data_IF_932117643710
#
_entry.id   IF_932117643710
#
_cell.length_a   1.000
_cell.length_b   1.000
_cell.length_c   1.000
_cell.angle_alpha   90.00
_cell.angle_beta   90.00
_cell.angle_gamma   90.00
#
_symmetry.space_group_name_H-M   'P 1'
#
loop_
_entity.id
_entity.type
_entity.pdbx_description
1 polymer ?
#
# COMPACT_ATOMS: atom_id res chain seq x y z
N UNK A 1 10.75 10.26 31.92
CA UNK A 1 9.33 10.08 31.28
C UNK A 1 10.22 10.84 29.71
N UNK A 2 10.34 9.90 28.88
CA UNK A 2 10.99 10.02 27.79
C UNK A 2 9.84 10.86 27.16
N UNK A 3 10.11 12.44 26.32
CA UNK A 3 9.28 12.60 25.24
C UNK A 3 8.97 12.13 24.29
N UNK A 4 8.10 11.35 23.79
CA UNK A 4 7.62 11.34 22.96
C UNK A 4 7.30 12.30 21.89
N UNK A 5 8.46 12.31 20.53
CA UNK A 5 8.07 13.60 20.08
C UNK A 5 6.48 13.29 18.86
N UNK A 6 6.22 14.79 18.64
CA UNK A 6 4.90 14.46 17.78
C UNK A 6 5.27 13.55 16.25
N UNK A 7 6.31 13.32 16.04
CA UNK A 7 6.66 12.54 14.95
C UNK A 7 6.63 10.70 15.32
N UNK A 8 5.91 10.19 16.80
CA UNK A 8 5.95 9.26 17.04
C UNK A 8 4.76 9.38 17.51
N UNK A 9 3.58 9.80 16.95
CA UNK A 9 2.32 9.93 17.66
C UNK A 9 2.37 8.70 16.46
N UNK A 10 1.46 7.51 16.37
CA UNK A 10 2.28 6.45 15.75
C UNK A 10 0.72 6.62 14.48
N UNK A 11 0.95 6.38 13.47
CA UNK A 11 0.58 5.87 12.40
C UNK A 11 -1.23 5.37 12.79
N UNK A 12 -2.37 5.90 12.62
CA UNK A 12 -3.52 5.65 12.65
C UNK A 12 -3.61 5.04 11.48
N UNK A 13 -3.74 3.97 10.97
CA UNK A 13 -4.82 3.15 10.02
C UNK A 13 -5.95 3.60 9.65
N UNK A 14 -6.23 4.05 7.78
CA UNK A 14 -7.77 4.36 7.76
C UNK A 14 -8.63 3.27 8.06
N UNK A 15 -9.80 3.98 8.50
CA UNK A 15 -11.20 3.18 8.66
C UNK A 15 -11.50 2.90 7.14
N UNK A 16 -12.56 2.12 7.42
CA UNK A 16 -13.50 1.64 5.93
C UNK A 16 -13.31 0.15 5.45
N UNK A 17 -13.12 0.31 3.85
CA UNK A 17 -12.69 -1.00 3.14
C UNK A 17 -11.17 -1.47 3.07
N UNK A 18 -10.61 -2.30 3.28
CA UNK A 18 -9.44 -2.79 3.30
C UNK A 18 -9.26 -3.93 1.48
N UNK A 19 -9.10 -3.50 0.36
CA UNK A 19 -8.88 -4.51 -1.05
C UNK A 19 -7.56 -4.84 -0.76
N UNK A 20 -7.09 -6.37 -0.52
CA UNK A 20 -6.33 -6.81 -0.80
C UNK A 20 -5.73 -7.88 -2.16
N UNK A 21 -5.01 -7.90 -2.90
CA UNK A 21 -4.83 -9.11 -3.90
C UNK A 21 -4.60 -10.38 -3.10
N UNK A 22 -5.68 -11.49 -3.37
CA UNK A 22 -5.90 -12.35 -2.69
C UNK A 22 -4.79 -13.59 -2.58
N UNK A 23 -3.81 -13.41 -3.39
CA UNK A 23 -2.52 -14.24 -3.62
C UNK A 23 -1.08 -13.39 -4.20
N UNK A 24 -0.30 -13.53 -3.77
CA UNK A 24 1.07 -13.69 -4.91
C UNK A 24 0.45 -13.00 -6.21
N UNK A 25 0.73 -12.17 -6.82
CA UNK A 25 0.67 -12.08 -8.20
C UNK A 25 2.38 -11.53 -9.29
N UNK A 26 2.74 -12.04 -10.28
CA UNK A 26 3.42 -11.94 -10.90
C UNK A 26 3.66 -10.40 -10.97
N UNK A 27 5.04 -9.60 -10.90
CA UNK A 27 5.14 -8.34 -10.52
C UNK A 27 5.06 -7.46 -11.56
N UNK A 28 5.15 -7.76 -13.00
CA UNK A 28 4.14 -7.03 -14.17
C UNK A 28 2.61 -6.89 -13.89
N UNK A 29 1.84 -7.79 -13.62
CA UNK A 29 0.20 -7.56 -13.28
C UNK A 29 0.11 -6.70 -12.11
N UNK A 30 1.62 -6.66 -10.46
CA UNK A 30 1.01 -5.96 -9.42
C UNK A 30 1.50 -4.35 -10.08
N UNK A 31 2.42 -4.08 -10.87
CA UNK A 31 3.24 -2.69 -11.55
C UNK A 31 2.15 -2.19 -11.99
N UNK A 32 1.03 -3.00 -13.26
CA UNK A 32 -0.05 -2.56 -14.00
C UNK A 32 -1.22 -2.09 -13.02
N UNK A 33 -1.40 -3.10 -12.02
CA UNK A 33 -2.29 -2.73 -10.36
C UNK A 33 -2.33 -1.56 -10.17
N UNK A 34 -1.31 -1.16 -9.41
CA UNK A 34 -0.92 -0.04 -8.97
C UNK A 34 -0.44 1.05 -9.74
N UNK A 35 -0.28 0.96 -10.91
CA UNK A 35 -0.34 2.33 -11.78
C UNK A 35 -1.95 2.64 -11.53
N UNK A 36 -2.64 1.60 -11.90
CA UNK A 36 -4.53 1.72 -12.05
C UNK A 36 -4.57 2.37 -10.78
N UNK A 37 -4.09 1.87 -9.78
CA UNK A 37 -4.45 2.47 -8.32
C UNK A 37 -3.92 4.02 -8.28
N UNK A 38 -2.79 4.17 -8.41
CA UNK A 38 -2.24 5.50 -8.07
C UNK A 38 -3.25 6.51 -8.67
N UNK A 39 -3.22 6.20 -10.53
CA UNK A 39 -3.96 7.17 -11.66
C UNK A 39 -5.87 7.22 -10.92
N UNK A 40 -6.24 6.38 -10.17
CA UNK A 40 -7.75 6.41 -9.68
C UNK A 40 -7.25 7.30 -8.03
N UNK A 41 -6.60 7.25 -7.71
CA UNK A 41 -5.96 8.73 -6.32
C UNK A 41 -5.55 9.24 -6.86
N UNK A 42 -4.89 9.84 -7.93
CA UNK A 42 -4.58 11.24 -8.43
C UNK A 42 -6.00 11.49 -8.80
N UNK A 43 -7.23 11.25 -9.55
CA UNK A 43 -8.26 11.91 -10.08
C UNK A 43 -9.20 11.79 -8.89
N UNK A 44 -9.74 10.88 -8.13
CA UNK A 44 -10.35 10.97 -6.82
C UNK A 44 -10.29 11.94 -5.60
N UNK A 45 -8.83 12.14 -5.20
CA UNK A 45 -8.50 12.72 -3.77
C UNK A 45 -7.77 13.70 -3.22
N UNK A 46 -7.00 14.03 -5.10
CA UNK A 46 -6.33 15.43 -5.89
C UNK A 46 -5.05 15.59 -4.41
N UNK A 47 -4.43 14.95 -3.88
CA UNK A 47 -3.66 15.03 -2.87
C UNK A 47 -2.11 15.31 -3.42
N UNK A 48 -1.58 16.37 -3.00
CA UNK A 48 -0.77 17.33 -3.23
C UNK A 48 0.71 16.15 -2.90
N UNK A 49 0.75 16.56 -1.22
CA UNK A 49 1.54 15.52 -0.49
C UNK A 49 1.34 14.24 0.02
N UNK A 50 2.24 13.24 -0.30
CA UNK A 50 2.38 12.07 0.56
C UNK A 50 3.70 11.78 1.55
N UNK A 51 3.35 10.48 1.85
CA UNK A 51 4.08 10.18 3.10
C UNK A 51 4.52 8.52 2.72
N UNK A 52 5.98 8.38 2.47
CA UNK A 52 6.43 6.74 2.74
C UNK A 52 6.72 6.40 3.61
N UNK A 53 6.43 5.13 3.61
CA UNK A 53 6.61 4.72 5.18
C UNK A 53 7.23 2.92 5.09
N UNK A 54 8.20 2.52 5.70
CA UNK A 54 8.51 1.04 5.83
C UNK A 54 7.71 0.44 6.69
N UNK A 55 6.63 -0.67 6.49
CA UNK A 55 5.48 -0.69 7.25
C UNK A 55 6.48 -2.35 7.86
N UNK A 56 5.91 -2.44 8.97
CA UNK A 56 6.75 -3.43 9.65
C UNK A 56 5.54 -4.41 10.24
N UNK A 57 4.50 -3.64 9.90
CA UNK A 57 3.20 -4.48 10.70
C UNK A 57 3.22 -5.93 11.01
N UNK A 58 3.59 -6.69 9.92
CA UNK A 58 3.50 -7.90 9.84
C UNK A 58 4.77 -8.79 10.02
N UNK A 59 5.73 -7.79 10.59
CA UNK A 59 7.15 -8.27 11.30
C UNK A 59 6.86 -8.13 12.70
N UNK A 60 7.20 -7.02 13.28
CA UNK A 60 7.33 -6.50 14.38
C UNK A 60 5.98 -5.50 15.05
N UNK A 61 5.18 -5.54 14.50
CA UNK A 61 4.46 -4.33 14.61
C UNK A 61 4.42 -2.50 14.77
N UNK A 62 5.80 -2.17 13.22
CA UNK A 62 6.86 -1.23 13.38
C UNK A 62 6.45 -0.06 12.31
N UNK A 63 6.18 1.07 12.62
CA UNK A 63 5.72 1.50 11.10
C UNK A 63 7.32 3.16 11.11
N UNK A 64 7.56 2.99 10.09
CA UNK A 64 8.63 3.93 10.20
C UNK A 64 8.44 4.87 8.98
N UNK A 65 8.53 6.31 9.49
CA UNK A 65 7.98 7.28 8.10
C UNK A 65 9.26 7.24 7.53
N UNK A 66 9.11 7.74 6.37
CA UNK A 66 10.59 8.05 5.31
C UNK A 66 10.04 9.34 4.91
N UNK A 67 10.93 9.88 3.86
CA UNK A 67 10.47 11.30 3.25
C UNK A 67 9.34 11.43 2.61
N UNK A 68 8.57 12.95 2.56
CA UNK A 68 7.39 13.14 1.72
C UNK A 68 7.64 12.80 0.42
N UNK A 69 7.00 12.52 -0.07
CA UNK A 69 6.79 12.62 -1.73
C UNK A 69 5.45 12.78 -2.43
N UNK A 70 5.43 12.92 -3.45
CA UNK A 70 4.29 13.11 -4.29
C UNK A 70 3.44 12.46 -5.20
N UNK A 71 2.21 12.65 -5.89
CA UNK A 71 2.13 11.33 -6.92
C UNK A 71 2.52 11.18 -7.84
N UNK A 72 3.74 12.02 -8.38
CA UNK A 72 4.40 11.34 -8.96
C UNK A 72 5.60 10.57 -8.59
N UNK A 73 5.74 10.82 -7.07
CA UNK A 73 6.85 9.89 -6.44
C UNK A 73 6.27 8.44 -6.30
N UNK A 74 4.99 8.39 -6.00
CA UNK A 74 3.84 6.97 -6.57
C UNK A 74 4.16 6.58 -7.32
N UNK A 75 3.93 7.26 -8.90
CA UNK A 75 4.08 6.27 -9.87
C UNK A 75 5.70 6.23 -10.24
N UNK A 76 6.80 6.66 -9.88
CA UNK A 76 8.39 6.33 -10.23
C UNK A 76 8.34 5.23 -9.02
N UNK A 77 7.52 4.80 -8.25
CA UNK A 77 7.43 3.86 -7.46
C UNK A 77 7.19 2.36 -8.04
N UNK A 78 6.00 2.78 -8.87
CA UNK A 78 5.33 1.45 -9.15
C UNK A 78 5.43 1.46 -10.89
N UNK A 79 5.88 2.02 -11.56
CA UNK A 79 5.88 2.75 -12.74
C UNK A 79 6.39 1.03 -13.27
N UNK A 80 7.45 0.37 -13.02
CA UNK A 80 7.95 -0.76 -13.64
C UNK A 80 8.11 -2.08 -12.12
N UNK A 81 8.16 -3.55 -12.60
CA UNK A 81 8.77 -4.29 -12.30
C UNK A 81 9.99 -3.85 -11.14
N UNK A 82 11.01 -3.34 -12.69
CA UNK A 82 12.49 -3.25 -11.15
C UNK A 82 11.85 -1.92 -10.01
N UNK A 83 11.32 -0.86 -11.08
CA UNK A 83 10.83 -0.19 -9.90
C UNK A 83 10.45 -0.51 -8.59
N UNK A 84 9.57 -1.26 -8.72
CA UNK A 84 9.12 -1.83 -7.34
C UNK A 84 10.14 -2.44 -6.31
N UNK A 85 10.38 -3.32 -7.21
CA UNK A 85 11.56 -4.33 -6.42
C UNK A 85 12.59 -3.54 -6.16
N UNK A 86 13.32 -2.29 -6.83
CA UNK A 86 14.37 -1.29 -5.84
C UNK A 86 13.65 -0.85 -5.53
N UNK A 87 12.37 -0.66 -4.54
CA UNK A 87 11.79 0.66 -3.95
C UNK A 87 11.74 -0.41 -2.00
N UNK A 88 11.85 -1.69 -2.05
CA UNK A 88 11.89 -2.82 -1.13
C UNK A 88 13.11 -1.93 -0.17
N UNK A 89 12.14 -2.22 0.83
CA UNK A 89 12.91 -2.04 2.03
C UNK A 89 14.56 -2.99 2.38
N UNK A 90 14.21 -4.36 1.65
CA UNK A 90 15.20 -5.20 2.09
C UNK A 90 14.87 -6.44 2.57
N UNK A 91 14.41 -6.12 3.56
CA UNK A 91 13.63 -7.16 4.86
C UNK A 91 12.72 -8.07 4.50
N UNK A 92 12.41 -9.36 4.70
CA UNK A 92 11.00 -10.22 4.53
C UNK A 92 9.53 -9.12 5.14
N UNK A 93 8.49 -9.27 4.21
CA UNK A 93 7.42 -8.58 4.69
C UNK A 93 7.48 -7.22 5.32
N UNK A 94 8.68 -6.31 5.04
CA UNK A 94 8.54 -5.38 4.94
C UNK A 94 7.93 -4.66 3.75
N UNK A 95 7.27 -3.82 4.20
CA UNK A 95 5.92 -3.09 2.63
C UNK A 95 6.77 -1.88 2.69
N UNK A 96 6.20 -1.63 1.25
CA UNK A 96 6.50 0.01 0.99
C UNK A 96 5.04 0.09 1.16
N UNK A 97 4.70 1.34 2.28
CA UNK A 97 3.57 2.18 2.59
C UNK A 97 3.47 3.52 1.99
N UNK A 98 2.52 4.15 1.46
CA UNK A 98 2.08 5.30 1.18
C UNK A 98 0.61 5.99 1.65
N UNK A 99 0.77 6.99 2.03
CA UNK A 99 -0.39 7.82 2.54
C UNK A 99 -0.36 8.98 2.25
N UNK A 100 -1.38 9.92 2.29
CA UNK A 100 -1.41 11.36 2.82
C UNK A 100 -1.50 11.82 4.07
N UNK A 101 -1.32 13.00 4.21
CA UNK A 101 -0.83 13.26 5.84
C UNK A 101 -2.04 12.87 6.93
N UNK A 102 -2.95 13.08 6.40
CA UNK A 102 -4.55 12.85 7.16
C UNK A 102 -4.49 11.46 7.28
N UNK A 103 -3.90 10.86 6.58
CA UNK A 103 -3.95 8.63 6.89
C UNK A 103 -5.74 8.84 5.92
N UNK A 104 -6.02 9.83 5.46
CA UNK A 104 -7.43 9.22 4.42
C UNK A 104 -7.74 7.99 3.50
N UNK A 105 -6.64 7.71 2.97
CA UNK A 105 -6.51 6.28 3.05
C UNK A 105 -4.97 5.86 2.55
N UNK A 106 -4.83 3.91 3.12
CA UNK A 106 -3.31 3.87 2.63
C UNK A 106 -2.91 2.67 1.76
N UNK A 107 -2.27 3.09 0.96
CA UNK A 107 -1.74 1.79 -0.06
C UNK A 107 -0.32 1.29 0.50
N UNK A 108 -0.17 -0.19 0.98
CA UNK A 108 1.02 -0.93 0.74
C UNK A 108 1.53 -1.66 -0.04
N UNK A 109 2.51 -1.95 -0.26
CA UNK A 109 2.78 -3.16 -1.63
C UNK A 109 4.22 -3.95 -0.71
N UNK A 110 4.12 -5.19 -1.65
CA UNK A 110 5.51 -5.56 -1.18
C UNK A 110 5.64 -6.78 -2.66
N UNK A 111 6.98 -6.61 -2.50
CA UNK A 111 7.44 -7.43 -3.78
C UNK A 111 8.95 -8.33 -3.33
N UNK A 112 8.88 -9.81 -3.82
CA UNK A 112 9.85 -10.20 -3.84
C UNK A 112 10.35 -11.47 -4.54
N UNK A 113 11.18 -12.24 -4.78
CA UNK A 113 11.32 -13.58 -5.56
C UNK A 113 10.34 -14.65 -4.97
N UNK A 114 9.99 -15.23 -5.71
CA UNK A 114 9.04 -16.75 -5.41
C UNK A 114 10.20 -17.63 -4.31
N UNK A 115 9.57 -18.48 -3.65
CA UNK A 115 10.15 -19.77 -3.06
C UNK A 115 11.84 -20.47 -3.90
N UNK A 116 11.38 -20.25 -5.34
CA UNK A 116 12.43 -21.08 -5.98
C UNK A 116 13.23 -20.25 -6.79
N UNK A 117 13.07 -18.90 -6.62
CA UNK A 117 13.96 -17.62 -6.90
C UNK A 117 14.18 -17.85 -8.51
N UNK A 118 12.88 -17.96 -8.94
CA UNK A 118 12.58 -18.21 -10.34
C UNK A 118 11.74 -16.98 -11.08
N UNK A 119 10.66 -16.24 -10.26
CA UNK A 119 10.04 -15.16 -10.91
C UNK A 119 9.36 -14.11 -9.77
N UNK A 120 9.86 -12.96 -10.17
CA UNK A 120 9.22 -11.61 -9.12
C UNK A 120 7.71 -11.69 -9.12
N UNK A 121 7.32 -11.96 -8.08
CA UNK A 121 6.12 -11.82 -7.34
C UNK A 121 6.06 -10.55 -6.43
N UNK A 122 4.58 -10.53 -5.87
CA UNK A 122 4.05 -9.17 -5.07
C UNK A 122 2.93 -9.51 -4.44
N UNK A 123 2.31 -8.68 -3.80
CA UNK A 123 1.04 -8.24 -3.14
C UNK A 123 0.59 -6.47 -3.08
N UNK A 124 -0.60 -6.55 -2.82
CA UNK A 124 -1.13 -4.89 -2.23
C UNK A 124 -2.03 -5.11 -1.20
N UNK A 125 -2.36 -3.76 -0.64
CA UNK A 125 -3.77 -3.87 0.04
C UNK A 125 -3.71 -2.34 -0.06
N UNK A 126 -4.89 -1.97 -0.14
CA UNK A 126 -5.23 -0.41 -0.29
C UNK A 126 -6.96 -0.30 0.18
N UNK A 127 -6.50 0.21 1.50
CA UNK A 127 -7.72 1.09 2.82
C UNK A 127 -8.06 2.61 2.29
N UNK A 128 -8.99 2.56 2.09
CA UNK A 128 -10.11 3.36 1.25
C UNK A 128 -11.48 3.82 2.71
N UNK A 129 -11.85 5.04 2.81
CA UNK A 129 -13.01 5.22 3.43
C UNK A 129 -13.74 4.80 2.53
N UNK A 130 -15.53 4.48 3.11
CA UNK A 130 -16.40 3.95 2.49
C UNK A 130 -16.94 4.51 1.26
N UNK A 131 -16.94 5.93 1.24
CA UNK A 131 -17.50 6.91 0.15
C UNK A 131 -16.32 6.39 -1.23
N UNK A 132 -15.32 6.12 -1.07
CA UNK A 132 -14.25 6.33 -1.58
C UNK A 132 -14.27 4.98 -2.77
N UNK A 133 -14.48 3.61 -1.12
CA UNK A 133 -14.65 2.47 -1.82
C UNK A 133 -15.62 1.66 -2.33
N UNK A 134 -16.77 2.00 -2.81
CA UNK A 134 -18.33 2.16 -3.80
C UNK A 134 -17.41 2.47 -5.13
N UNK A 135 -16.62 4.01 -5.44
CA UNK A 135 -16.40 3.85 -6.26
C UNK A 135 -15.06 3.24 -7.17
N UNK A 136 -13.92 2.52 -6.41
CA UNK A 136 -13.13 1.88 -6.32
C UNK A 136 -13.78 0.40 -7.03
N UNK A 137 -15.13 0.52 -6.18
CA UNK A 137 -15.23 -1.16 -6.39
C UNK A 137 -15.77 -1.20 -7.50
N UNK A 138 -16.45 -0.46 -8.47
CA UNK A 138 -17.15 -0.26 -9.51
C UNK A 138 -16.87 -0.07 -10.32
N UNK A 139 -15.53 0.75 -10.29
CA UNK A 139 -14.58 1.63 -11.64
C UNK A 139 -13.34 0.73 -11.93
N UNK A 140 -12.74 0.45 -10.70
CA UNK A 140 -11.23 -0.47 -11.41
C UNK A 140 -11.09 -1.66 -10.51
N UNK A 141 -12.04 -2.10 -9.69
CA UNK A 141 -11.96 -3.58 -9.22
C UNK A 141 -11.77 -4.40 -10.70
N UNK A 142 -12.95 -4.17 -11.66
CA UNK A 142 -13.30 -5.56 -12.76
C UNK A 142 -11.86 -4.92 -13.82
N UNK A 143 -10.94 -3.86 -13.61
CA UNK A 143 -9.91 -3.54 -14.64
C UNK A 143 -8.22 -3.91 -14.14
N UNK A 144 -8.51 -4.56 -12.90
CA UNK A 144 -6.74 -4.50 -12.05
C UNK A 144 -6.35 -5.62 -12.28
N UNK A 145 -7.06 -6.86 -12.90
CA UNK A 145 -6.13 -7.96 -13.63
C UNK A 145 -5.70 -9.06 -12.89
N UNK A 146 -6.24 -8.99 -11.13
CA UNK A 146 -6.01 -9.74 -10.66
C UNK A 146 -7.42 -10.08 -9.39
N UNK A 147 -7.27 -11.43 -8.74
CA UNK A 147 -8.58 -11.09 -7.32
C UNK A 147 -8.23 -10.41 -6.60
N UNK A 148 -9.19 -9.41 -6.08
CA UNK A 148 -9.32 -8.58 -4.87
C UNK A 148 -10.13 -9.31 -3.55
N UNK A 149 -9.82 -9.09 -2.50
CA UNK A 149 -10.42 -9.45 -1.44
C UNK A 149 -10.75 -8.80 -0.97
N UNK A 150 -11.99 -8.32 -0.27
CA UNK A 150 -12.80 -6.81 0.33
C UNK A 150 -12.83 -6.97 2.18
N UNK A 151 -12.15 -6.83 2.61
CA UNK A 151 -12.38 -6.88 4.25
C UNK A 151 -12.72 -5.41 4.76
N UNK A 152 -13.46 -5.57 5.84
CA UNK A 152 -13.42 -4.28 6.96
C UNK A 152 -11.87 -4.34 7.39
N UNK A 153 -11.47 -2.45 7.51
CA UNK A 153 -10.50 -2.30 7.80
C UNK A 153 -10.02 -2.07 8.91
N UNK A 154 -11.28 -2.15 10.03
CA UNK A 154 -10.35 -2.86 11.42
C UNK A 154 -10.46 -4.50 11.49
N UNK A 155 -10.90 -5.00 11.14
CA UNK A 155 -10.37 -6.55 10.99
C UNK A 155 -9.52 -6.73 10.25
N UNK A 156 -8.91 -6.14 9.27
CA UNK A 156 -8.05 -6.30 8.26
C UNK A 156 -6.62 -5.65 9.35
N UNK A 157 -6.56 -4.51 10.07
CA UNK A 157 -5.59 -4.34 10.52
C UNK A 157 -4.94 -4.42 12.28
N UNK A 158 -6.42 -5.18 12.51
CA UNK A 158 -6.53 -6.55 13.50
C UNK A 158 -5.50 -7.46 13.37
N UNK A 159 -5.74 -7.87 11.97
CA UNK A 159 -5.00 -9.33 11.75
C UNK A 159 -3.33 -8.92 11.59
N UNK A 160 -2.63 -7.92 11.27
CA UNK A 160 -1.94 -7.43 10.73
C UNK A 160 -0.80 -7.26 11.19
N UNK A 161 -1.35 -6.42 12.29
CA UNK A 161 -0.36 -5.38 13.17
C UNK A 161 -0.43 -6.33 15.04
N UNK A 162 -1.09 -7.86 14.88
CA UNK A 162 -1.13 -8.21 16.05
C UNK A 162 -0.36 -9.98 16.21
#
# INVERSE_FOLDING_TARGET
MAIIKPEDQGFQPPGGVNFSTEEFVPLNKLSNALCKIAAFLQNDIHVTQLVRFDDWWQHDGLHFRKAACDIHGLFALVQTPRSLLLSMPGDELVYVGIAPPDSSWYLRFYACWDDLDSELIGVFDLTLSVSIADRFRSSLVPEIGCKIREQDAAEYFKKIIL
#
